data_IF_891186409843
#
_entry.id   IF_891186409843
#
_cell.length_a   1.000
_cell.length_b   1.000
_cell.length_c   1.000
_cell.angle_alpha   90.00
_cell.angle_beta   90.00
_cell.angle_gamma   90.00
#
_symmetry.space_group_name_H-M   'P 1'
#
loop_
_entity.id
_entity.type
_entity.pdbx_description
1 polymer ?
#
# COMPACT_ATOMS: atom_id res chain seq x y z
N UNK A 1 18.47 26.78 -16.04
CA UNK A 1 19.52 26.15 -15.88
C UNK A 1 19.52 25.73 -14.02
N UNK A 2 18.84 25.60 -13.70
CA UNK A 2 18.34 24.38 -12.63
C UNK A 2 18.04 23.41 -12.30
N UNK A 3 17.61 22.89 -13.84
CA UNK A 3 17.11 21.54 -13.40
C UNK A 3 17.51 20.01 -13.58
N UNK A 4 18.89 20.51 -13.99
CA UNK A 4 19.92 19.25 -14.10
C UNK A 4 20.30 18.81 -13.12
N UNK A 5 20.64 19.73 -11.53
CA UNK A 5 21.02 18.71 -10.56
C UNK A 5 20.91 17.86 -10.31
N UNK A 6 19.22 17.38 -9.68
CA UNK A 6 18.92 16.92 -9.41
C UNK A 6 18.72 15.12 -9.80
N UNK A 7 18.98 15.27 -11.32
CA UNK A 7 19.18 14.08 -11.79
C UNK A 7 20.51 13.16 -11.60
N UNK A 8 21.31 13.96 -11.13
CA UNK A 8 23.26 13.07 -11.01
C UNK A 8 23.37 13.34 -9.54
N UNK A 9 23.18 13.55 -8.71
CA UNK A 9 22.94 12.99 -7.05
C UNK A 9 23.09 11.65 -7.05
N UNK A 10 24.07 10.97 -7.07
CA UNK A 10 23.57 9.54 -5.96
C UNK A 10 22.88 9.49 -5.09
N UNK A 11 21.88 8.36 -4.93
CA UNK A 11 20.80 8.18 -4.16
C UNK A 11 21.89 8.12 -2.50
N UNK A 12 22.85 7.94 -2.22
CA UNK A 12 23.95 8.01 -1.05
C UNK A 12 24.94 8.97 -2.00
N UNK A 13 24.32 10.21 -1.34
CA UNK A 13 25.81 11.09 -1.35
C UNK A 13 26.75 11.01 -0.49
N UNK A 14 27.66 10.25 -0.74
CA UNK A 14 28.92 9.84 0.48
C UNK A 14 29.70 11.10 0.71
N UNK A 15 29.57 12.41 0.10
CA UNK A 15 30.37 13.46 -0.10
C UNK A 15 29.43 13.80 1.02
N UNK A 16 28.47 14.40 1.58
CA UNK A 16 28.11 14.82 2.28
C UNK A 16 28.10 14.29 3.83
N UNK A 17 28.40 14.85 4.37
CA UNK A 17 29.09 14.02 6.24
C UNK A 17 27.79 13.99 7.29
N UNK A 18 26.64 14.45 6.56
CA UNK A 18 25.78 14.76 7.50
C UNK A 18 24.35 14.26 6.45
N UNK A 19 23.81 13.17 7.11
CA UNK A 19 22.34 12.58 6.48
C UNK A 19 21.45 13.94 7.00
N UNK A 20 20.51 14.19 5.70
CA UNK A 20 19.64 14.64 6.03
C UNK A 20 18.42 14.93 7.04
N UNK A 21 17.91 16.04 7.94
CA UNK A 21 17.04 16.05 8.97
C UNK A 21 15.65 15.71 8.22
N UNK A 22 15.24 15.12 8.61
CA UNK A 22 14.00 14.44 8.45
C UNK A 22 12.74 14.78 10.06
N UNK A 23 13.77 15.74 10.55
CA UNK A 23 12.58 16.05 11.66
C UNK A 23 11.03 16.65 11.25
N UNK A 24 10.04 16.54 11.41
CA UNK A 24 8.90 17.55 10.85
C UNK A 24 8.89 18.36 11.96
N UNK A 25 8.65 19.44 11.62
CA UNK A 25 8.37 20.65 12.39
C UNK A 25 6.66 20.87 12.69
N UNK A 26 6.67 21.30 13.55
CA UNK A 26 5.04 21.88 14.31
C UNK A 26 4.29 22.30 13.34
N UNK A 27 4.26 23.06 12.07
CA UNK A 27 3.87 23.34 11.03
C UNK A 27 3.69 22.27 10.11
N UNK A 28 4.60 21.45 9.97
CA UNK A 28 4.31 19.66 9.54
C UNK A 28 3.11 19.04 9.98
N UNK A 29 3.56 18.90 11.32
CA UNK A 29 2.56 17.93 11.93
C UNK A 29 0.69 18.86 11.75
N UNK A 30 0.63 20.46 11.93
CA UNK A 30 -0.51 20.91 12.15
C UNK A 30 -1.03 20.56 10.55
N UNK A 31 0.30 20.73 9.49
CA UNK A 31 -0.82 20.13 7.95
C UNK A 31 -1.33 18.76 8.37
N UNK A 32 -0.45 17.95 8.55
CA UNK A 32 -0.28 16.76 8.44
C UNK A 32 -2.15 16.40 8.63
N UNK A 33 -1.88 17.02 9.84
CA UNK A 33 -3.34 16.44 11.26
C UNK A 33 -4.32 17.11 10.48
N UNK A 34 -4.48 18.30 10.25
CA UNK A 34 -5.58 19.00 9.28
C UNK A 34 -5.83 18.74 8.37
N UNK A 35 -4.86 17.88 7.26
CA UNK A 35 -5.31 16.95 6.26
C UNK A 35 -6.07 15.79 6.60
N UNK A 36 -5.62 15.27 7.26
CA UNK A 36 -6.21 13.83 7.81
C UNK A 36 -7.96 13.93 8.86
N UNK A 37 -7.80 15.26 9.13
CA UNK A 37 -8.70 15.58 9.59
C UNK A 37 -9.93 16.12 8.55
N UNK A 38 -9.78 16.82 7.55
CA UNK A 38 -10.57 17.30 6.82
C UNK A 38 -10.35 16.73 5.74
N UNK A 39 -9.91 15.43 5.56
CA UNK A 39 -9.77 14.48 4.33
C UNK A 39 -11.15 13.24 4.93
N UNK A 40 -10.89 13.16 6.16
CA UNK A 40 -12.07 11.98 6.04
C UNK A 40 -13.37 12.28 6.97
N UNK A 41 -13.45 14.11 7.01
CA UNK A 41 -14.93 14.61 7.53
C UNK A 41 -15.22 14.38 6.34
N UNK A 42 -14.69 15.26 4.86
CA UNK A 42 -15.46 15.46 3.86
C UNK A 42 -15.80 14.03 3.04
N UNK A 43 -15.02 12.87 3.22
CA UNK A 43 -15.00 11.52 2.08
C UNK A 43 -15.67 10.80 3.43
N UNK A 44 -16.22 10.68 4.58
CA UNK A 44 -16.71 10.11 5.26
C UNK A 44 -18.33 10.83 4.87
N UNK A 45 -18.37 11.98 4.69
CA UNK A 45 -19.36 12.82 4.82
C UNK A 45 -19.97 12.69 3.09
N UNK A 46 -19.73 12.76 2.38
CA UNK A 46 -20.19 12.61 1.31
C UNK A 46 -19.86 11.00 0.91
N UNK A 47 -19.34 10.66 1.20
CA UNK A 47 -19.65 8.95 1.07
C UNK A 47 -21.08 8.53 1.36
N UNK A 48 -20.97 8.61 2.57
CA UNK A 48 -22.73 8.14 3.64
C UNK A 48 -23.76 8.89 2.98
N UNK A 49 -23.71 10.45 3.05
CA UNK A 49 -24.63 10.98 2.21
C UNK A 49 -25.08 10.59 0.33
N UNK A 50 -23.80 10.23 -0.20
CA UNK A 50 -23.85 9.74 -1.51
C UNK A 50 -24.67 8.35 -1.60
N UNK A 51 -24.41 7.72 -0.66
CA UNK A 51 -25.12 6.55 -0.37
C UNK A 51 -26.50 6.59 -0.23
N UNK A 52 -27.19 7.44 0.60
CA UNK A 52 -28.30 7.69 0.86
C UNK A 52 -29.14 8.63 -0.23
N UNK A 53 -28.36 9.44 -0.79
CA UNK A 53 -29.05 10.04 -2.07
C UNK A 53 -28.90 9.25 -2.80
N UNK A 54 -28.12 8.33 -3.65
CA UNK A 54 -28.12 7.72 -4.69
C UNK A 54 -28.83 5.94 -4.54
N UNK A 55 -29.78 5.96 -3.40
CA UNK A 55 -30.26 4.65 -3.18
C UNK A 55 -29.95 3.83 -3.87
N UNK A 56 -28.89 2.95 -3.65
CA UNK A 56 -29.60 1.14 -3.99
C UNK A 56 -30.60 0.70 -3.33
N UNK A 57 -31.36 -0.07 -3.53
CA UNK A 57 -32.49 -1.44 -2.57
C UNK A 57 -31.13 -1.68 -1.62
N UNK A 58 -30.62 -2.59 -1.99
CA UNK A 58 -29.39 -3.58 -1.33
C UNK A 58 -28.29 -2.78 -0.07
N UNK A 59 -28.76 -1.14 0.04
CA UNK A 59 -28.14 -0.25 1.35
C UNK A 59 -28.83 -0.08 2.12
N UNK A 60 -30.01 0.32 2.03
CA UNK A 60 -31.22 1.42 2.96
C UNK A 60 -30.97 0.37 4.39
N UNK A 61 -30.60 -0.70 4.15
CA UNK A 61 -30.62 -1.15 5.97
C UNK A 61 -29.56 -1.67 6.28
N UNK A 62 -28.13 -0.92 6.12
CA UNK A 62 -27.18 -1.08 6.33
C UNK A 62 -26.73 0.13 7.02
N UNK A 63 -25.94 -0.15 8.42
CA UNK A 63 -25.25 1.02 9.01
C UNK A 63 -24.24 1.40 8.71
N UNK A 64 -23.86 2.50 9.24
CA UNK A 64 -22.64 3.24 8.75
C UNK A 64 -21.65 2.71 8.45
N UNK A 65 -21.30 1.60 9.49
CA UNK A 65 -20.27 1.16 9.68
C UNK A 65 -20.13 -0.08 8.82
N UNK A 66 -21.37 -0.74 8.20
CA UNK A 66 -21.38 -1.80 7.73
C UNK A 66 -21.04 -1.29 6.01
N UNK A 67 -21.64 0.02 6.02
CA UNK A 67 -21.17 0.42 4.42
C UNK A 67 -19.81 0.95 4.53
N UNK A 68 -19.62 1.19 5.69
CA UNK A 68 -17.65 1.53 5.33
C UNK A 68 -16.96 0.24 5.27
N UNK A 69 -17.44 -0.71 6.25
CA UNK A 69 -16.10 -1.66 5.98
C UNK A 69 -16.96 -2.52 5.36
N UNK A 70 -16.27 -2.70 4.07
CA UNK A 70 -16.74 -4.34 2.88
C UNK A 70 -15.80 -4.95 2.39
N UNK A 71 -16.28 -5.87 1.64
CA UNK A 71 -15.22 -6.69 0.85
C UNK A 71 -14.10 -7.49 1.73
N UNK A 72 -13.15 -7.22 1.55
CA UNK A 72 -12.07 -7.27 2.49
C UNK A 72 -12.09 -7.19 4.19
N UNK A 73 -12.37 -6.28 4.32
CA UNK A 73 -12.73 -5.82 5.53
C UNK A 73 -13.80 -6.94 6.43
N UNK A 74 -14.33 -7.45 5.53
CA UNK A 74 -15.81 -8.49 6.25
C UNK A 74 -15.01 -9.82 6.38
N UNK A 75 -13.76 -9.84 5.79
CA UNK A 75 -12.64 -11.21 6.16
C UNK A 75 -12.09 -10.79 7.20
N UNK A 76 -11.50 -9.81 7.12
CA UNK A 76 -10.63 -9.67 8.35
C UNK A 76 -11.68 -9.47 9.55
N UNK A 77 -13.22 -8.83 9.61
CA UNK A 77 -13.75 -8.64 10.32
C UNK A 77 -14.14 -10.95 11.24
N UNK A 78 -14.30 -11.53 10.39
CA UNK A 78 -14.51 -12.78 10.40
C UNK A 78 -13.25 -13.58 11.04
N UNK A 79 -11.65 -12.93 10.97
CA UNK A 79 -10.94 -13.55 11.32
C UNK A 79 -10.78 -13.06 13.00
N UNK A 80 -11.57 -11.89 13.22
CA UNK A 80 -11.44 -11.13 14.35
C UNK A 80 -12.32 -12.21 15.32
N UNK A 81 -13.62 -12.27 15.02
CA UNK A 81 -14.67 -13.06 15.30
C UNK A 81 -13.87 -14.71 15.76
N UNK A 82 -13.81 -15.51 14.73
CA UNK A 82 -13.45 -16.69 14.54
C UNK A 82 -12.19 -17.68 14.36
N UNK A 83 -11.21 -16.31 14.24
CA UNK A 83 -9.40 -17.07 13.94
C UNK A 83 -10.03 -17.31 12.43
N UNK A 84 -8.70 -17.82 12.16
CA UNK A 84 -8.12 -18.24 10.22
C UNK A 84 -9.36 -19.60 10.23
N UNK A 85 -10.11 -19.60 9.27
CA UNK A 85 -10.65 -20.76 9.13
C UNK A 85 -9.95 -22.03 9.04
N UNK A 86 -10.80 -23.51 9.07
CA UNK A 86 -10.35 -24.45 8.94
C UNK A 86 -10.16 -25.28 8.00
N UNK A 87 -11.24 -24.77 7.05
CA UNK A 87 -12.06 -25.39 5.47
C UNK A 87 -12.37 -24.30 4.79
N UNK A 88 -12.35 -24.62 3.54
CA UNK A 88 -13.28 -23.43 2.88
C UNK A 88 -14.55 -23.50 3.10
N UNK A 89 -15.33 -22.78 3.79
CA UNK A 89 -16.98 -22.84 4.13
C UNK A 89 -17.61 -21.20 3.39
N UNK A 90 -16.79 -20.23 2.77
CA UNK A 90 -17.83 -19.02 2.72
C UNK A 90 -17.67 -19.25 1.04
N UNK A 91 -19.22 -17.75 0.66
CA UNK A 91 -18.86 -18.02 -0.62
C UNK A 91 -20.26 -18.71 -1.31
N UNK A 92 -21.64 -19.08 -1.54
CA UNK A 92 -22.66 -20.54 -2.43
C UNK A 92 -21.94 -21.08 -2.95
N UNK A 93 -21.39 -20.47 -3.62
CA UNK A 93 -20.89 -21.24 -5.00
C UNK A 93 -19.49 -21.45 -5.54
N UNK A 94 -18.46 -20.77 -4.26
CA UNK A 94 -17.36 -21.14 -5.01
C UNK A 94 -15.98 -21.70 -3.25
N UNK A 95 -16.65 -21.60 -2.74
CA UNK A 95 -16.20 -21.92 -0.98
C UNK A 95 -14.97 -21.37 -1.03
N UNK A 96 -14.77 -20.39 -0.45
CA UNK A 96 -13.69 -19.57 -0.13
C UNK A 96 -13.21 -20.02 1.77
N UNK A 97 -12.30 -19.49 2.08
CA UNK A 97 -11.59 -19.03 3.46
C UNK A 97 -11.17 -18.31 3.37
N UNK A 98 -10.64 -17.02 4.31
CA UNK A 98 -9.86 -16.17 4.84
C UNK A 98 -8.36 -16.67 5.02
N UNK A 99 -7.67 -17.59 4.74
CA UNK A 99 -6.31 -17.72 4.22
C UNK A 99 -5.76 -16.45 3.25
N UNK A 100 -5.86 -16.40 2.16
CA UNK A 100 -5.20 -15.15 1.63
C UNK A 100 -5.15 -13.97 2.29
N UNK A 101 -5.62 -13.44 3.48
CA UNK A 101 -6.08 -12.35 4.55
C UNK A 101 -4.39 -12.36 5.68
N UNK A 102 -3.57 -11.71 5.40
CA UNK A 102 -2.50 -11.41 6.27
C UNK A 102 -3.37 -10.89 7.25
N UNK A 103 -2.06 -11.47 8.58
CA UNK A 103 -3.21 -11.67 9.81
C UNK A 103 -2.91 -10.04 10.87
N UNK A 104 -1.80 -9.28 10.31
CA UNK A 104 -1.45 -8.22 10.77
C UNK A 104 -2.70 -6.97 11.33
N UNK A 105 -3.45 -6.37 10.27
CA UNK A 105 -4.28 -5.82 10.55
C UNK A 105 -5.25 -6.63 11.31
N UNK A 106 -6.44 -7.69 10.96
CA UNK A 106 -7.20 -8.06 11.73
C UNK A 106 -6.66 -8.01 13.63
N UNK A 107 -5.76 -8.51 13.79
CA UNK A 107 -5.05 -8.82 14.92
C UNK A 107 -5.01 -7.50 15.76
N UNK A 108 -4.65 -6.39 15.70
CA UNK A 108 -4.74 -5.07 15.61
C UNK A 108 -6.14 -4.67 16.08
N UNK A 109 -7.00 -5.52 15.00
CA UNK A 109 -8.58 -5.10 14.80
C UNK A 109 -9.25 -5.72 16.55
N UNK A 110 -8.67 -7.06 16.94
CA UNK A 110 -8.86 -7.87 17.73
C UNK A 110 -8.22 -7.40 19.00
N UNK A 111 -7.39 -6.45 19.15
CA UNK A 111 -6.48 -5.74 20.36
C UNK A 111 -7.64 -4.66 21.07
N UNK A 112 -8.02 -4.26 19.82
CA UNK A 112 -9.11 -2.86 20.27
C UNK A 112 -10.50 -3.55 20.70
N UNK A 113 -11.12 -4.89 20.30
CA UNK A 113 -12.37 -5.55 20.48
C UNK A 113 -12.86 -5.32 22.34
N UNK A 114 -11.96 -5.33 23.04
CA UNK A 114 -12.70 -5.01 24.47
C UNK A 114 -13.16 -3.56 24.87
N UNK A 115 -12.48 -2.73 23.86
CA UNK A 115 -13.09 -1.23 23.82
C UNK A 115 -13.96 -0.94 23.49
N UNK A 116 -14.27 -1.21 21.95
CA UNK A 116 -15.12 -0.84 21.33
C UNK A 116 -16.35 -1.78 20.98
N UNK A 117 -16.60 -3.18 21.30
CA UNK A 117 -17.40 -4.20 20.72
C UNK A 117 -17.59 -4.65 19.80
N UNK A 118 -17.01 -4.21 18.67
CA UNK A 118 -17.62 -4.56 16.82
C UNK A 118 -16.30 -4.49 16.27
N UNK A 119 -16.15 -5.22 15.96
CA UNK A 119 -14.73 -5.79 15.09
C UNK A 119 -14.43 -4.75 13.59
N UNK A 120 -15.85 -4.54 13.43
CA UNK A 120 -15.94 -3.71 11.86
C UNK A 120 -15.11 -1.86 12.40
N UNK A 121 -16.17 -1.43 13.60
CA UNK A 121 -15.37 -0.62 14.01
C UNK A 121 -13.77 -0.09 13.94
N UNK A 122 -13.24 -1.48 14.71
CA UNK A 122 -12.14 -1.45 15.72
C UNK A 122 -11.39 -1.63 14.32
N UNK A 123 -11.28 -2.36 13.39
CA UNK A 123 -10.66 -2.21 11.34
C UNK A 123 -11.18 -0.79 11.03
N UNK A 124 -11.59 0.07 10.94
CA UNK A 124 -12.17 1.07 10.87
C UNK A 124 -11.11 2.22 11.48
N UNK A 125 -11.20 2.45 12.62
CA UNK A 125 -10.37 2.74 13.84
C UNK A 125 -8.32 1.82 13.23
N UNK A 126 -8.18 1.15 12.98
CA UNK A 126 -6.98 1.04 13.22
C UNK A 126 -6.33 1.15 11.51
N UNK A 127 -6.91 1.23 10.29
CA UNK A 127 -7.32 1.36 9.38
C UNK A 127 -6.91 3.28 8.99
N UNK A 128 -7.65 4.00 9.94
CA UNK A 128 -7.48 5.68 10.50
C UNK A 128 -6.22 5.85 10.68
N UNK A 129 -5.52 5.25 11.96
CA UNK A 129 -4.62 5.03 12.82
C UNK A 129 -3.74 4.90 12.03
N UNK A 130 -3.20 3.38 11.41
CA UNK A 130 -2.52 3.40 11.04
C UNK A 130 -1.91 4.56 9.47
N UNK A 131 -3.57 4.93 8.53
CA UNK A 131 -2.85 6.22 7.84
C UNK A 131 -2.66 7.19 8.19
N UNK A 132 -3.02 7.73 9.77
CA UNK A 132 -2.42 8.94 10.16
C UNK A 132 -0.86 8.72 10.52
N UNK A 133 -0.85 7.71 11.05
CA UNK A 133 1.21 7.37 10.89
C UNK A 133 1.75 6.99 9.32
N UNK A 134 0.83 6.37 8.62
CA UNK A 134 1.60 6.79 7.17
C UNK A 134 2.14 7.95 6.42
N UNK A 135 1.12 8.52 6.60
CA UNK A 135 2.09 10.27 6.06
C UNK A 135 2.68 10.81 6.52
N UNK A 136 3.30 11.12 7.90
CA UNK A 136 4.56 11.76 8.22
C UNK A 136 5.67 10.74 8.38
N UNK A 137 5.87 9.07 8.46
CA UNK A 137 6.82 8.69 8.02
C UNK A 137 7.04 8.62 6.12
N UNK A 138 6.03 8.56 5.46
CA UNK A 138 6.31 8.81 4.08
C UNK A 138 6.75 10.52 3.64
N UNK A 139 6.52 11.63 4.62
CA UNK A 139 6.94 12.57 4.34
C UNK A 139 8.64 12.85 4.85
N UNK A 140 8.94 11.90 6.04
CA UNK A 140 10.55 11.72 6.53
C UNK A 140 10.94 11.02 5.63
N UNK A 141 10.41 10.27 4.51
CA UNK A 141 11.12 9.56 3.77
C UNK A 141 10.92 10.20 2.23
N UNK A 142 10.57 11.24 1.76
CA UNK A 142 10.64 12.19 1.18
C UNK A 142 11.72 13.38 1.45
N UNK A 143 11.83 13.45 2.29
CA UNK A 143 12.67 14.37 3.00
C UNK A 143 14.49 14.02 2.94
N UNK A 144 14.38 12.42 2.98
CA UNK A 144 15.75 11.71 2.88
C UNK A 144 16.17 11.56 1.58
N UNK A 145 14.60 12.18 0.56
CA UNK A 145 15.05 11.40 -0.62
C UNK A 145 15.44 13.40 -1.77
N UNK A 146 15.15 14.00 -0.49
CA UNK A 146 15.53 15.63 -1.18
C UNK A 146 14.73 16.44 -1.55
N UNK A 147 13.42 16.05 -1.92
CA UNK A 147 11.96 16.25 -2.22
C UNK A 147 12.18 17.87 -1.71
N UNK A 148 11.76 18.86 -1.97
CA UNK A 148 11.27 20.09 -1.85
C UNK A 148 9.79 20.32 -0.94
N UNK A 149 9.98 21.21 -0.10
CA UNK A 149 9.31 21.43 1.26
C UNK A 149 7.84 21.68 0.56
N UNK A 150 7.70 22.11 -0.84
CA UNK A 150 6.64 22.68 -1.41
C UNK A 150 5.86 20.94 -1.84
N UNK A 151 6.85 20.19 -2.11
CA UNK A 151 6.93 18.73 -2.93
C UNK A 151 5.89 17.92 -1.89
N UNK A 152 7.00 18.46 -0.70
CA UNK A 152 6.66 17.53 0.90
C UNK A 152 4.81 17.92 1.38
N UNK A 153 4.72 19.52 1.28
CA UNK A 153 3.53 19.55 1.77
C UNK A 153 2.22 19.70 0.76
N UNK A 154 2.44 19.11 -0.66
CA UNK A 154 1.59 18.64 -1.34
C UNK A 154 1.67 17.20 -1.34
N UNK A 155 2.40 16.45 -1.22
CA UNK A 155 2.36 15.03 -0.86
C UNK A 155 1.35 14.67 0.42
N UNK A 156 1.06 15.62 1.75
CA UNK A 156 0.34 15.25 2.42
C UNK A 156 -0.96 14.98 1.97
N UNK A 157 -1.46 16.37 1.49
CA UNK A 157 -2.81 16.78 0.63
C UNK A 157 -3.07 15.95 -0.72
N UNK A 158 -1.97 15.09 -1.42
CA UNK A 158 -2.00 14.20 -2.51
C UNK A 158 -2.50 12.66 -1.65
N UNK A 159 -2.16 12.19 -0.35
CA UNK A 159 -2.78 11.22 0.00
C UNK A 159 -3.94 11.61 0.55
N UNK A 160 -3.86 12.39 1.43
CA UNK A 160 -5.48 12.34 1.94
C UNK A 160 -7.01 12.96 1.05
N UNK A 161 -6.09 13.05 -0.32
CA UNK A 161 -7.65 13.11 -1.08
C UNK A 161 -7.33 12.49 -2.53
N UNK A 162 -6.11 11.20 -1.95
CA UNK A 162 -6.09 10.38 -3.58
C UNK A 162 -7.42 9.48 -4.17
N UNK A 163 -7.93 9.65 -4.90
CA UNK A 163 -9.01 8.65 -5.57
C UNK A 163 -9.10 7.39 -4.60
N UNK A 164 -8.26 6.70 -4.17
CA UNK A 164 -8.46 5.07 -3.60
C UNK A 164 -8.07 5.20 -2.57
N UNK A 165 -7.99 6.51 -1.55
CA UNK A 165 -7.84 6.86 -0.28
C UNK A 165 -9.01 6.29 1.00
N UNK A 166 -10.47 6.10 0.15
CA UNK A 166 -11.09 4.59 0.30
C UNK A 166 -10.23 3.64 1.31
N UNK A 167 -9.26 2.83 1.01
CA UNK A 167 -9.09 1.73 1.50
C UNK A 167 -8.09 2.29 2.84
N UNK A 168 -7.89 3.52 2.90
CA UNK A 168 -7.27 4.03 4.42
C UNK A 168 -8.57 4.61 5.13
N UNK A 169 -9.54 4.00 4.91
CA UNK A 169 -11.06 4.63 5.67
C UNK A 169 -11.88 3.22 5.77
N UNK A 170 -11.67 2.17 4.79
CA UNK A 170 -13.00 0.97 5.02
C UNK A 170 -12.20 -0.03 5.81
N UNK A 171 -11.03 -0.11 6.67
CA UNK A 171 -10.85 -1.24 7.57
C UNK A 171 -9.74 -1.92 7.05
N UNK A 172 -8.93 -1.30 5.89
CA UNK A 172 -8.23 -2.18 4.97
C UNK A 172 -6.48 -2.16 5.52
N UNK A 173 -5.66 -2.50 4.94
CA UNK A 173 -4.31 -3.34 5.58
C UNK A 173 -3.23 -1.93 4.52
N UNK A 174 -3.82 -1.37 3.64
CA UNK A 174 -3.34 -0.36 3.00
C UNK A 174 -2.62 0.84 3.53
N UNK A 175 -2.79 1.05 4.63
CA UNK A 175 -2.65 2.38 5.31
C UNK A 175 -1.27 2.01 6.40
N UNK A 176 -1.38 0.38 6.79
CA UNK A 176 -0.41 0.19 7.34
C UNK A 176 0.74 -0.31 6.71
N UNK A 177 0.49 -0.71 5.16
CA UNK A 177 1.30 -0.86 4.89
C UNK A 177 2.11 0.12 3.95
N UNK A 178 1.57 0.97 3.60
CA UNK A 178 2.26 2.25 3.24
C UNK A 178 3.25 2.75 4.53
N UNK A 179 2.37 2.94 6.19
CA UNK A 179 3.51 3.21 6.50
C UNK A 179 5.24 2.81 6.92
N UNK A 180 4.63 0.72 7.07
CA UNK A 180 5.79 0.10 7.31
C UNK A 180 6.74 -0.02 6.16
N UNK A 181 6.40 -0.04 4.72
CA UNK A 181 7.38 0.30 3.31
C UNK A 181 8.07 1.35 3.81
N UNK A 182 7.48 2.85 3.75
CA UNK A 182 7.93 3.50 3.79
C UNK A 182 9.05 3.83 4.79
N UNK A 183 8.56 3.25 5.85
CA UNK A 183 9.47 3.06 7.09
C UNK A 183 10.86 2.01 6.94
N UNK A 184 10.68 0.80 6.03
CA UNK A 184 11.93 0.15 5.77
C UNK A 184 12.68 0.74 4.63
N UNK A 185 11.95 1.32 3.38
CA UNK A 185 13.26 2.37 2.63
C UNK A 185 13.71 3.40 4.07
N UNK A 186 13.18 4.35 4.35
CA UNK A 186 13.77 5.13 5.20
C UNK A 186 14.63 4.56 6.19
N UNK A 187 14.49 3.51 6.43
CA UNK A 187 15.59 3.09 7.72
C UNK A 187 16.70 2.84 6.99
N UNK A 188 16.45 1.83 6.14
CA UNK A 188 17.15 0.86 4.83
C UNK A 188 18.46 2.36 4.49
N UNK A 189 17.84 3.37 3.35
CA UNK A 189 18.23 4.44 2.98
C UNK A 189 19.40 5.04 4.54
N UNK A 190 19.20 5.31 5.31
CA UNK A 190 20.19 5.21 6.82
C UNK A 190 21.09 4.83 7.64
N UNK A 191 21.18 3.27 6.87
CA UNK A 191 21.47 1.80 7.28
C UNK A 191 21.56 1.51 8.46
N UNK A 192 19.62 1.64 9.01
CA UNK A 192 19.48 1.35 9.96
C UNK A 192 18.58 0.36 9.63
N UNK A 193 19.64 -0.99 9.37
CA UNK A 193 18.94 -2.33 8.91
C UNK A 193 18.29 -3.08 10.23
N UNK A 194 18.32 -3.07 11.71
CA UNK A 194 17.40 -3.60 12.06
C UNK A 194 16.19 -2.97 12.27
N UNK A 195 15.91 -1.69 12.00
CA UNK A 195 14.75 -1.24 12.02
C UNK A 195 13.55 -1.70 11.08
N UNK A 196 15.00 -1.55 9.46
CA UNK A 196 14.61 -2.62 8.16
C UNK A 196 13.93 -3.52 8.12
N UNK A 197 14.62 -4.36 8.96
CA UNK A 197 14.32 -5.76 9.49
C UNK A 197 12.77 -5.90 10.05
N UNK A 198 12.98 -5.30 11.27
CA UNK A 198 11.66 -5.56 11.75
C UNK A 198 10.60 -4.66 10.95
N UNK A 199 10.17 -3.74 10.80
CA UNK A 199 9.45 -3.22 9.77
C UNK A 199 9.06 -3.99 8.57
N UNK A 200 10.04 -4.71 8.21
CA UNK A 200 10.06 -5.39 6.86
C UNK A 200 9.52 -6.72 7.03
N UNK A 201 9.60 -7.33 8.01
CA UNK A 201 9.14 -8.33 8.95
C UNK A 201 8.00 -8.00 9.03
N UNK A 202 7.03 -6.91 9.51
CA UNK A 202 5.82 -7.16 10.07
C UNK A 202 5.22 -6.79 8.43
N UNK A 203 5.88 -5.81 7.81
CA UNK A 203 5.29 -6.14 6.26
C UNK A 203 4.90 -6.81 5.84
N UNK A 204 5.78 -8.13 5.45
CA UNK A 204 5.56 -9.21 4.87
C UNK A 204 4.52 -10.13 5.46
N UNK A 205 4.04 -9.60 7.33
CA UNK A 205 2.87 -10.23 7.39
C UNK A 205 1.63 -9.25 7.12
N UNK A 206 2.21 -8.45 6.98
CA UNK A 206 0.27 -7.43 6.47
C UNK A 206 0.15 -7.18 5.47
N UNK A 207 0.95 -7.70 4.59
CA UNK A 207 0.49 -8.27 3.15
C UNK A 207 1.57 -8.81 2.45
N UNK A 208 1.20 -9.97 1.85
CA UNK A 208 2.22 -11.19 1.46
C UNK A 208 2.93 -10.87 0.35
N UNK A 209 2.58 -10.08 -0.48
CA UNK A 209 3.70 -9.47 -1.47
C UNK A 209 4.57 -8.29 -0.65
N UNK A 210 4.70 -8.10 0.60
CA UNK A 210 5.71 -7.51 1.51
C UNK A 210 7.02 -7.72 1.47
N UNK A 211 7.16 -9.30 1.91
CA UNK A 211 8.08 -10.14 1.64
C UNK A 211 9.25 -9.61 0.53
N UNK A 212 8.79 -9.17 -0.80
CA UNK A 212 9.37 -8.66 -1.69
C UNK A 212 10.30 -7.58 -1.78
N UNK A 213 10.02 -6.80 -0.60
CA UNK A 213 11.26 -6.16 0.20
C UNK A 213 12.75 -6.47 -0.27
N UNK A 214 13.02 -8.07 0.20
CA UNK A 214 13.81 -8.31 0.17
C UNK A 214 14.76 -7.99 -1.16
N UNK A 215 14.10 -7.81 -2.33
CA UNK A 215 14.99 -7.38 -3.62
C UNK A 215 15.76 -5.57 -3.34
N UNK A 216 14.35 -4.95 -2.96
CA UNK A 216 14.85 -3.53 -2.57
C UNK A 216 15.76 -3.37 -1.50
N UNK A 217 15.90 -3.79 -0.29
CA UNK A 217 16.78 -3.98 0.76
C UNK A 217 18.19 -4.57 -0.08
N UNK A 218 18.33 -5.53 -0.55
CA UNK A 218 19.36 -6.09 -1.85
C UNK A 218 20.10 -4.97 -2.53
N UNK A 219 18.88 -4.06 -3.14
CA UNK A 219 19.52 -3.48 -4.43
C UNK A 219 20.10 -2.31 -3.13
N UNK A 220 19.60 -1.29 -2.21
CA UNK A 220 20.04 -0.43 -1.28
C UNK A 220 20.65 -1.17 -0.55
N UNK A 221 21.36 -2.23 0.07
CA UNK A 221 22.94 -2.75 0.23
C UNK A 221 23.66 -2.77 -0.65
N UNK A 222 23.65 -3.06 -1.56
CA UNK A 222 24.53 -3.31 -3.15
C UNK A 222 24.83 -1.26 -3.02
N UNK A 223 23.93 -0.72 -3.37
CA UNK A 223 24.63 0.36 -3.53
C UNK A 223 25.00 1.18 -2.08
N UNK A 224 25.25 1.02 -1.22
CA UNK A 224 26.17 1.20 0.26
C UNK A 224 27.44 0.65 0.51
N UNK A 225 27.45 -0.45 0.11
CA UNK A 225 28.29 -1.73 0.51
C UNK A 225 29.22 -1.87 -0.83
N UNK A 226 27.82 -1.76 -2.27
CA UNK A 226 29.14 -2.39 -3.23
C UNK A 226 28.88 -4.21 -3.01
N UNK A 227 28.95 -4.37 -4.40
CA UNK A 227 28.60 -6.17 -4.77
C UNK A 227 29.17 -7.11 -4.15
N UNK A 228 30.57 -6.52 -4.28
CA UNK A 228 31.97 -7.17 -3.77
C UNK A 228 32.24 -7.72 -2.41
N UNK A 229 31.83 -6.01 -1.46
CA UNK A 229 32.22 -6.20 -0.33
C UNK A 229 30.92 -6.87 0.45
N UNK A 230 29.69 -7.00 -0.51
CA UNK A 230 28.16 -7.37 0.22
C UNK A 230 28.91 -8.93 1.01
N UNK A 231 29.24 -10.01 0.26
CA UNK A 231 29.62 -11.12 -0.10
C UNK A 231 30.98 -11.54 0.89
N UNK A 232 31.81 -10.16 1.73
CA UNK A 232 33.00 -9.86 2.47
C UNK A 232 32.47 -10.29 4.30
N UNK A 233 31.05 -10.44 4.00
CA UNK A 233 30.53 -10.07 5.54
C UNK A 233 30.87 -9.79 6.78
N UNK A 234 31.74 -8.50 6.21
CA UNK A 234 32.28 -7.35 7.53
C UNK A 234 31.02 -6.63 7.66
N UNK A 235 31.26 -6.54 9.37
CA UNK A 235 30.23 -6.53 10.27
C UNK A 235 28.96 -5.16 9.61
N UNK A 236 29.00 -4.39 8.84
CA UNK A 236 28.12 -3.28 8.39
C UNK A 236 27.17 -4.08 7.09
N UNK A 237 28.09 -4.57 5.89
CA UNK A 237 27.10 -5.90 5.28
C UNK A 237 26.60 -6.76 5.74
N UNK A 238 27.20 -7.51 6.59
CA UNK A 238 26.40 -8.61 7.67
C UNK A 238 25.12 -8.12 8.09
N UNK A 239 24.87 -7.12 8.76
CA UNK A 239 23.80 -6.25 9.35
C UNK A 239 22.76 -6.23 7.91
N UNK A 240 23.45 -5.88 6.85
CA UNK A 240 22.28 -5.33 5.90
C UNK A 240 21.80 -7.18 5.08
N UNK A 241 22.58 -7.60 4.92
CA UNK A 241 22.23 -9.21 4.59
C UNK A 241 21.35 -9.50 5.80
N UNK A 242 21.67 -10.02 6.74
CA UNK A 242 21.01 -10.34 8.28
C UNK A 242 19.42 -9.95 8.24
N UNK A 243 19.59 -8.12 7.85
CA UNK A 243 18.18 -7.53 8.03
C UNK A 243 17.10 -8.37 6.63
N UNK A 244 18.11 -8.39 5.63
CA UNK A 244 17.23 -8.37 4.28
C UNK A 244 16.23 -9.47 4.34
N UNK A 245 17.41 -11.43 5.34
CA UNK A 245 16.80 -12.67 5.11
C UNK A 245 15.95 -12.53 6.43
N UNK A 246 16.10 -11.40 7.55
CA UNK A 246 14.69 -11.48 8.26
C UNK A 246 13.22 -11.01 7.88
N UNK A 247 13.32 -10.53 6.59
CA UNK A 247 12.02 -10.48 6.22
C UNK A 247 10.86 -11.47 5.66
N UNK A 248 11.52 -12.49 5.06
CA UNK A 248 10.93 -13.73 4.88
C UNK A 248 10.52 -14.52 5.76
N UNK A 249 10.90 -14.25 6.79
CA UNK A 249 10.96 -15.51 7.80
C UNK A 249 9.57 -14.99 8.60
N UNK A 250 8.90 -13.44 8.54
CA UNK A 250 7.75 -13.48 8.61
C UNK A 250 6.22 -13.53 7.80
N UNK A 251 6.64 -13.77 6.29
CA UNK A 251 5.80 -14.70 5.69
C UNK A 251 6.63 -16.02 5.67
N UNK A 252 7.05 -17.03 5.92
CA UNK A 252 7.26 -18.36 6.13
C UNK A 252 6.84 -18.69 7.67
N UNK A 253 6.94 -17.88 8.73
CA UNK A 253 6.15 -17.83 9.40
C UNK A 253 4.64 -18.33 9.75
N UNK A 254 4.04 -17.64 8.79
CA UNK A 254 2.59 -17.40 8.11
C UNK A 254 2.37 -18.57 7.69
N UNK A 255 3.20 -19.08 6.51
CA UNK A 255 2.90 -20.28 5.46
C UNK A 255 2.89 -21.01 5.98
N UNK A 256 4.04 -21.51 7.53
CA UNK A 256 3.71 -22.34 8.84
C UNK A 256 2.88 -22.80 9.03
N UNK A 257 2.09 -21.12 9.88
CA UNK A 257 1.27 -21.57 10.90
C UNK A 257 -0.18 -22.03 9.56
N UNK A 258 -0.38 -21.47 8.48
CA UNK A 258 -1.01 -22.07 7.70
C UNK A 258 -1.05 -23.66 7.27
N UNK A 259 -0.22 -24.02 7.35
CA UNK A 259 0.36 -25.60 7.16
C UNK A 259 -0.10 -26.84 8.12
N UNK A 260 -0.37 -25.78 9.64
CA UNK A 260 -0.82 -26.35 10.67
C UNK A 260 -2.23 -26.29 10.83
N UNK A 261 -2.72 -25.03 10.22
CA UNK A 261 -4.31 -24.28 10.31
C UNK A 261 -5.02 -25.46 9.21
N UNK A 262 -4.32 -25.61 7.97
CA UNK A 262 -5.14 -25.55 6.45
C UNK A 262 -4.76 -27.19 6.41
N UNK A 263 -3.12 -27.89 6.61
CA UNK A 263 -2.31 -28.89 5.78
C UNK A 263 -1.37 -28.28 4.65
N UNK A 264 -2.02 -26.78 4.23
CA UNK A 264 -1.58 -26.55 3.42
C UNK A 264 -1.09 -25.34 3.46
N UNK A 265 0.24 -25.08 3.21
CA UNK A 265 1.19 -24.09 3.33
C UNK A 265 1.38 -22.67 2.48
N UNK A 266 0.78 -23.35 1.51
CA UNK A 266 0.75 -21.99 0.18
C UNK A 266 -0.54 -21.95 -0.01
N UNK A 267 -1.70 -22.25 0.90
CA UNK A 267 -3.00 -22.18 1.37
C UNK A 267 -4.00 -20.29 0.47
N UNK A 268 -2.97 -19.64 0.69
CA UNK A 268 -3.32 -18.48 0.53
C UNK A 268 -3.32 -17.63 -1.23
N UNK A 269 -2.43 -18.85 -1.84
CA UNK A 269 -2.07 -18.66 -3.11
C UNK A 269 -3.23 -19.35 -3.55
N UNK A 270 -3.26 -20.88 -3.18
CA UNK A 270 -4.54 -21.77 -3.80
C UNK A 270 -6.10 -21.23 -3.47
N UNK A 271 -5.86 -20.41 -2.48
CA UNK A 271 -7.66 -19.80 -2.42
C UNK A 271 -8.15 -19.10 -3.41
N UNK A 272 -7.43 -18.19 -4.17
CA UNK A 272 -7.48 -17.04 -5.14
C UNK A 272 -8.44 -17.39 -6.13
N UNK A 273 -7.91 -18.71 -6.16
CA UNK A 273 -9.35 -19.72 -7.16
C UNK A 273 -10.91 -19.00 -7.05
N UNK A 274 -11.05 -19.02 -6.04
CA UNK A 274 -12.43 -18.79 -4.82
C UNK A 274 -12.79 -17.15 -5.82
N UNK A 275 -11.99 -16.68 -6.51
CA UNK A 275 -12.48 -15.21 -6.62
C UNK A 275 -11.79 -15.17 -8.03
N UNK A 276 -11.75 -16.44 -8.72
CA UNK A 276 -11.73 -16.44 -10.41
C UNK A 276 -10.55 -16.08 -10.59
N UNK A 277 -9.23 -16.00 -9.59
CA UNK A 277 -8.22 -15.38 -9.83
C UNK A 277 -7.11 -17.23 -10.47
N UNK A 278 -6.53 -16.66 -11.84
CA UNK A 278 -5.14 -17.89 -12.06
C UNK A 278 -4.21 -17.24 -12.67
N UNK A 279 -2.91 -17.90 -12.50
CA UNK A 279 -1.84 -17.03 -12.93
C UNK A 279 -1.73 -17.66 -14.88
N UNK A 280 -1.57 -16.59 -15.23
CA UNK A 280 -1.64 -16.57 -16.54
C UNK A 280 -0.59 -15.20 -17.23
N UNK A 281 -0.51 -14.93 -18.49
CA UNK A 281 0.31 -14.34 -18.93
C UNK A 281 -0.52 -12.43 -18.99
N UNK A 282 0.20 -11.81 -18.48
CA UNK A 282 -0.19 -10.50 -18.23
C UNK A 282 -0.71 -9.82 -19.72
N UNK A 283 -0.43 -10.25 -20.90
CA UNK A 283 -0.42 -9.77 -21.61
C UNK A 283 -2.13 -10.33 -22.29
N UNK A 284 -2.34 -11.58 -22.53
CA UNK A 284 -3.41 -12.22 -22.09
C UNK A 284 -4.96 -10.81 -21.32
N UNK A 285 -4.51 -10.58 -20.00
CA UNK A 285 -5.15 -9.30 -19.34
C UNK A 285 -5.41 -7.71 -20.18
N UNK A 286 -4.38 -7.68 -20.40
CA UNK A 286 -4.02 -6.61 -21.49
C UNK A 286 -5.07 -6.70 -22.66
N UNK A 287 -5.09 -7.59 -23.34
CA UNK A 287 -6.36 -8.14 -24.56
C UNK A 287 -7.40 -7.79 -24.18
N UNK A 288 -7.95 -8.67 -23.25
CA UNK A 288 -9.02 -9.19 -22.41
C UNK A 288 -9.57 -7.37 -22.00
N UNK A 289 -9.12 -6.75 -21.74
CA UNK A 289 -8.90 -4.98 -20.86
C UNK A 289 -9.96 -4.81 -22.28
N UNK A 290 -8.62 -4.54 -23.49
CA UNK A 290 -9.42 -3.57 -24.73
C UNK A 290 -10.67 -4.01 -25.19
N UNK A 291 -10.46 -5.34 -25.50
CA UNK A 291 -11.51 -6.04 -25.97
C UNK A 291 -12.93 -6.14 -25.01
N UNK A 292 -13.33 -6.16 -24.09
CA UNK A 292 -14.41 -6.02 -22.89
C UNK A 292 -14.40 -4.78 -22.77
N UNK A 293 -13.78 -3.33 -23.03
CA UNK A 293 -13.88 -2.45 -22.89
C UNK A 293 -14.01 -1.77 -21.29
N UNK A 294 -15.12 -0.69 -21.22
CA UNK A 294 -16.06 -0.53 -19.81
C UNK A 294 -15.21 0.13 -18.59
N UNK A 295 -15.29 -1.03 -17.20
CA UNK A 295 -14.58 -1.28 -16.56
C UNK A 295 -13.17 -2.02 -16.49
N UNK A 296 -12.94 -2.79 -17.10
CA UNK A 296 -12.17 -4.10 -17.91
C UNK A 296 -10.66 -2.76 -18.28
N UNK A 297 -11.22 -1.95 -19.15
CA UNK A 297 -10.26 -1.12 -20.01
C UNK A 297 -9.60 -0.41 -18.91
N UNK A 298 -10.45 0.28 -18.26
CA UNK A 298 -10.26 1.48 -16.76
C UNK A 298 -9.00 0.50 -16.09
N UNK A 299 -9.34 -0.79 -15.61
CA UNK A 299 -8.52 -1.47 -14.51
C UNK A 299 -7.44 -1.67 -15.93
N UNK A 300 -7.18 -2.08 -16.56
CA UNK A 300 -6.12 -2.14 -17.44
C UNK A 300 -4.98 -0.82 -17.77
N UNK A 301 -5.58 0.49 -18.10
CA UNK A 301 -5.16 1.93 -18.08
C UNK A 301 -4.59 2.31 -16.90
N UNK A 302 -5.05 1.70 -15.87
CA UNK A 302 -4.29 2.05 -14.44
C UNK A 302 -3.39 1.26 -13.93
N UNK A 303 -3.45 -0.02 -14.75
CA UNK A 303 -2.29 -1.22 -14.63
C UNK A 303 -1.02 -0.26 -15.25
N UNK A 304 -1.62 0.03 -16.43
CA UNK A 304 -0.66 0.34 -17.81
C UNK A 304 0.36 1.54 -16.84
N UNK A 305 -0.26 2.65 -16.41
CA UNK A 305 0.19 3.85 -15.76
C UNK A 305 1.38 3.44 -14.71
N UNK A 306 1.06 2.22 -13.98
CA UNK A 306 1.66 1.71 -13.01
C UNK A 306 3.17 1.24 -13.55
N UNK A 307 2.63 0.67 -14.41
CA UNK A 307 4.29 0.18 -15.41
C UNK A 307 5.12 1.22 -16.01
N UNK A 308 4.08 2.28 -16.26
CA UNK A 308 5.01 3.28 -16.57
C UNK A 308 5.34 4.26 -15.76
N UNK A 309 5.18 4.65 -14.25
CA UNK A 309 5.95 5.08 -13.46
C UNK A 309 6.94 3.96 -13.06
N UNK A 310 6.57 2.72 -13.00
CA UNK A 310 7.89 1.89 -12.64
C UNK A 310 9.52 2.05 -14.11
N UNK A 311 9.19 2.42 -14.98
CA UNK A 311 9.85 2.75 -16.22
C UNK A 311 10.31 3.99 -15.58
N UNK A 312 9.86 5.57 -15.42
CA UNK A 312 9.91 6.12 -14.82
C UNK A 312 11.00 6.43 -13.81
N UNK A 313 11.02 5.78 -12.46
CA UNK A 313 11.25 5.35 -11.25
C UNK A 313 12.92 4.60 -12.06
N UNK A 314 13.04 3.54 -12.59
CA UNK A 314 14.25 3.15 -13.48
C UNK A 314 14.98 4.58 -14.20
N UNK A 315 14.62 4.87 -14.60
CA UNK A 315 14.96 6.33 -15.87
C UNK A 315 15.23 7.33 -14.79
N UNK A 316 15.16 7.42 -13.40
CA UNK A 316 15.15 8.24 -12.18
C UNK A 316 16.31 7.39 -11.26
N UNK A 317 16.76 6.42 -11.64
CA UNK A 317 17.65 5.42 -10.85
C UNK A 317 16.98 5.19 -9.77
N UNK A 318 15.73 4.65 -9.58
CA UNK A 318 15.35 4.50 -8.20
C UNK A 318 15.10 3.09 -8.16
N UNK A 319 15.93 2.55 -8.70
CA UNK A 319 15.76 0.83 -8.67
C UNK A 319 15.20 -0.29 -7.60
N UNK A 320 15.58 0.29 -6.27
CA UNK A 320 15.19 -0.59 -4.94
C UNK A 320 13.32 -0.13 -4.79
N UNK A 321 12.87 1.07 -5.26
CA UNK A 321 11.40 1.69 -5.85
C UNK A 321 10.92 0.85 -6.63
N UNK A 322 11.76 1.36 -7.93
CA UNK A 322 11.45 0.37 -9.02
C UNK A 322 11.07 -1.22 -9.33
N UNK A 323 12.13 -2.00 -8.40
CA UNK A 323 11.62 -3.36 -8.44
C UNK A 323 10.57 -3.97 -7.47
N UNK A 324 10.39 -2.82 -6.30
CA UNK A 324 9.15 -3.59 -5.41
C UNK A 324 7.76 -3.37 -6.20
N UNK A 325 7.65 -1.95 -6.54
CA UNK A 325 6.24 -1.60 -7.12
C UNK A 325 6.51 -2.16 -8.38
N UNK A 326 7.01 -3.09 -9.29
CA UNK A 326 6.89 -3.57 -10.39
C UNK A 326 6.70 -5.33 -9.78
N UNK A 327 7.10 -5.78 -9.23
CA UNK A 327 7.19 -7.18 -8.30
C UNK A 327 5.18 -7.49 -7.73
N UNK A 328 5.22 -5.76 -7.14
CA UNK A 328 3.78 -5.54 -6.37
C UNK A 328 2.88 -5.68 -7.49
N UNK A 329 3.07 -4.68 -9.15
CA UNK A 329 2.06 -5.25 -9.84
C UNK A 329 2.05 -6.08 -10.96
N UNK A 330 2.92 -6.69 -11.32
CA UNK A 330 3.48 -8.03 -12.09
C UNK A 330 2.69 -9.17 -11.51
N UNK A 331 2.58 -9.15 -9.93
CA UNK A 331 1.91 -10.49 -9.88
C UNK A 331 0.44 -10.30 -9.92
N UNK A 332 0.00 -9.74 -9.32
CA UNK A 332 -1.71 -9.39 -9.47
C UNK A 332 -2.22 -9.20 -10.97
N UNK A 333 -1.43 -8.11 -11.76
CA UNK A 333 -1.74 -8.21 -12.89
C UNK A 333 -1.47 -9.55 -13.88
N UNK A 334 -0.63 -10.17 -13.62
CA UNK A 334 -0.98 -11.83 -14.15
C UNK A 334 -1.86 -12.74 -13.57
N UNK A 335 -2.99 -11.86 -12.73
CA UNK A 335 -3.82 -13.07 -12.07
C UNK A 335 -5.58 -12.58 -12.65
N UNK A 336 -5.37 -11.05 -12.36
CA UNK A 336 -6.86 -11.02 -12.69
C UNK A 336 -6.45 -8.88 -13.09
N UNK A 337 -7.17 -8.15 -13.85
CA UNK A 337 -7.33 -6.88 -13.83
C UNK A 337 -8.02 -6.17 -12.45
N UNK A 338 -8.40 -6.88 -11.68
CA UNK A 338 -9.82 -6.56 -10.81
C UNK A 338 -8.94 -6.08 -9.48
N UNK A 339 -9.05 -4.78 -9.16
CA UNK A 339 -8.57 -4.13 -7.82
C UNK A 339 -7.06 -3.60 -8.52
N UNK A 340 -6.65 -3.59 -9.13
CA UNK A 340 -5.22 -3.12 -10.32
C UNK A 340 -5.19 -1.58 -9.30
N UNK A 341 -6.40 -0.34 -9.21
CA UNK A 341 -6.07 0.99 -8.51
C UNK A 341 -5.95 0.27 -7.06
N UNK A 342 -5.94 -0.54 -6.01
CA UNK A 342 -5.53 -0.78 -5.11
C UNK A 342 -4.73 -1.25 -4.74
N UNK A 343 -3.87 -1.93 -5.93
CA UNK A 343 -2.38 -2.57 -6.10
C UNK A 343 -1.36 -1.26 -6.40
N UNK A 344 -1.71 -0.80 -6.97
CA UNK A 344 -1.04 0.61 -7.35
C UNK A 344 -1.04 1.63 -6.11
N UNK A 345 -2.23 2.21 -5.93
CA UNK A 345 -2.09 2.93 -4.50
C UNK A 345 -2.46 2.89 -3.53
N UNK A 346 -1.93 1.82 -2.97
CA UNK A 346 -1.41 0.94 -1.82
C UNK A 346 -0.02 0.76 -1.86
N UNK A 347 0.62 1.76 -2.84
CA UNK A 347 2.29 1.77 -2.21
C UNK A 347 3.18 2.81 -2.27
N UNK A 348 3.76 2.68 -1.34
CA UNK A 348 4.93 3.81 -1.32
C UNK A 348 5.35 4.05 -2.44
N UNK A 349 5.77 3.43 -3.27
CA UNK A 349 6.93 4.28 -4.12
C UNK A 349 5.86 4.71 -5.67
N UNK A 350 4.82 4.10 -6.05
CA UNK A 350 3.47 5.15 -6.28
C UNK A 350 2.96 6.28 -6.43
N UNK A 351 3.15 6.61 -4.61
CA UNK A 351 3.37 7.84 -4.25
C UNK A 351 4.29 8.72 -4.67
N UNK A 352 5.19 8.14 -4.13
CA UNK A 352 6.87 8.77 -4.66
C UNK A 352 7.16 9.34 -6.28
N UNK A 353 6.56 8.37 -6.63
CA UNK A 353 6.73 8.82 -8.12
C UNK A 353 5.84 9.87 -8.71
N UNK A 354 4.25 9.59 -8.02
CA UNK A 354 3.41 10.83 -8.43
C UNK A 354 4.54 12.16 -8.10
N UNK A 355 4.62 12.48 -6.79
CA UNK A 355 5.60 13.13 -5.78
C UNK A 355 6.56 14.14 -6.89
N UNK A 356 7.71 12.99 -7.23
CA UNK A 356 8.99 13.42 -8.35
C UNK A 356 8.23 13.94 -9.86
N UNK A 357 7.21 13.26 -10.41
CA UNK A 357 6.69 14.13 -11.63
C UNK A 357 6.43 15.37 -11.19
N UNK A 358 5.83 15.65 -9.90
CA UNK A 358 4.83 17.32 -9.62
C UNK A 358 6.18 18.00 -9.18
N UNK A 359 7.38 17.01 -8.57
CA UNK A 359 8.25 17.97 -8.85
C UNK A 359 9.43 18.32 -10.18
N UNK A 360 9.25 17.72 -11.20
CA UNK A 360 9.98 18.50 -12.08
C UNK A 360 8.59 19.02 -12.94
N UNK A 361 7.13 19.11 -12.37
CA UNK A 361 6.03 19.80 -13.87
C UNK A 361 5.34 20.53 -12.15
N UNK A 362 5.97 21.29 -11.76
CA UNK A 362 5.19 21.90 -10.15
C UNK A 362 4.10 22.44 -10.75
N UNK A 363 3.73 23.23 -12.07
CA UNK A 363 2.48 23.56 -11.97
C UNK A 363 0.87 22.72 -12.67
N UNK A 364 1.86 21.25 -12.34
CA UNK A 364 0.69 20.27 -12.82
C UNK A 364 -0.13 19.74 -10.91
N UNK A 365 0.82 20.27 -10.35
CA UNK A 365 0.57 20.28 -8.66
C UNK A 365 -0.83 20.56 -8.43
N UNK A 366 -1.30 21.74 -8.61
CA UNK A 366 -2.99 22.39 -8.01
C UNK A 366 -3.88 21.26 -9.35
N UNK A 367 -3.43 21.30 -10.35
CA UNK A 367 -4.83 20.48 -11.20
C UNK A 367 -4.85 18.77 -10.99
N UNK A 368 -3.66 18.04 -10.51
CA UNK A 368 -3.88 16.99 -10.05
C UNK A 368 -4.17 16.98 -8.34
N UNK A 369 -4.12 17.43 -7.69
CA UNK A 369 -4.52 17.59 -5.86
C UNK A 369 -6.18 17.99 -6.70
N UNK A 370 -7.03 18.93 -7.39
CA UNK A 370 -8.12 19.48 -7.92
C UNK A 370 -8.95 17.97 -8.42
N UNK A 371 -7.99 17.23 -9.47
CA UNK A 371 -8.91 16.27 -9.67
C UNK A 371 -8.70 15.05 -8.68
N UNK A 372 -7.82 14.68 -8.06
CA UNK A 372 -7.40 14.19 -7.14
C UNK A 372 -8.80 14.21 -5.55
N UNK A 373 -9.00 15.33 -5.68
CA UNK A 373 -10.35 15.82 -4.68
C UNK A 373 -11.49 15.49 -4.96
N UNK A 374 -11.88 15.68 -6.45
CA UNK A 374 -12.77 15.67 -7.48
C UNK A 374 -13.16 13.80 -7.48
N UNK A 375 -12.34 13.11 -7.57
CA UNK A 375 -12.52 12.12 -8.02
C UNK A 375 -12.59 11.28 -6.57
N UNK A 376 -12.03 11.48 -5.93
CA UNK A 376 -11.78 10.63 -4.22
C UNK A 376 -13.21 10.74 -3.39
N UNK A 377 -14.47 11.37 -3.63
CA UNK A 377 -15.65 11.86 -3.16
C UNK A 377 -16.41 10.26 -4.18
N UNK A 378 -16.14 10.62 -5.23
CA UNK A 378 -17.33 9.62 -6.32
C UNK A 378 -16.78 7.80 -6.07
N UNK A 379 -15.03 7.65 -5.89
CA UNK A 379 -14.88 6.59 -5.47
C UNK A 379 -14.97 6.30 -4.38
N UNK A 380 -15.37 7.20 -3.06
CA UNK A 380 -15.89 6.45 -2.04
C UNK A 380 -17.53 6.30 -1.86
N UNK A 381 -18.08 7.54 -3.13
CA UNK A 381 -19.66 6.39 -2.97
C UNK A 381 -19.87 5.47 -3.78
N UNK A 382 -18.95 5.09 -4.55
CA UNK A 382 -18.97 3.92 -5.15
C UNK A 382 -18.22 2.69 -4.42
N UNK A 383 -17.57 2.69 -3.81
CA UNK A 383 -17.00 1.69 -2.60
C UNK A 383 -18.31 1.31 -2.04
N UNK A 384 -18.82 2.78 -1.09
CA UNK A 384 -20.08 2.42 -0.29
C UNK A 384 -20.71 1.85 -0.48
N UNK A 385 -21.38 1.94 -2.04
CA UNK A 385 -22.46 1.62 -2.69
C UNK A 385 -22.52 0.45 -3.56
N UNK A 386 -21.55 -0.15 -3.59
CA UNK A 386 -21.02 -1.87 -3.74
C UNK A 386 -20.83 -1.60 -5.38
N UNK A 387 -20.94 -0.51 -5.89
CA UNK A 387 -21.09 -0.18 -7.45
C UNK A 387 -19.91 -0.33 -8.11
N UNK A 388 -18.52 0.47 -7.41
CA UNK A 388 -17.51 0.34 -8.48
C UNK A 388 -16.61 -1.00 -8.21
N UNK A 389 -16.55 -2.11 -7.67
CA UNK A 389 -15.65 -3.86 -7.63
C UNK A 389 -16.67 -4.62 -7.46
N UNK A 390 -17.87 -4.72 -8.36
CA UNK A 390 -18.31 -6.05 -8.92
C UNK A 390 -18.63 -6.11 -9.89
N UNK A 391 -18.00 -5.53 -11.33
CA UNK A 391 -17.84 -5.37 -12.99
C UNK A 391 -16.93 -6.11 -13.29
#
# INVERSE_FOLDING_TARGET
MSTVQLANKPLVDKTSSSLPDISLTKEDWFTIVLAVLVSRIVLYFIGLVGVDVFKTVDTSELTAWQTICRFDCVWFRRMIDYGYDLYPKWLSNKNAANWAFMPVTPFLGKLLMPIFGDGKITLVIVSNLAFLISVPVFIMALKQMGISEKGQKHAIWLMCFSPFTVYSMAGYAEPLFIALVSGVFLCAYREQWLWAAILGLIAAITRNLGVMLVFSLLIIAIQHYGFRNLFTFRLPALRAVTATWVVPFGFFGFMTFLYFQSGDALAFGHIQIAWGRVFTHPIDWIEYGFERGGSKLYLTLVGLSGFAMVGYLCVKKYFAEAIFMFINLYLPFSSSLNAMPRYLFGLYPAFFCMVLLLERYPKARTPVLCSFAAFAPIITIGFFSRAFFTL
#
